data_IF_499841765464
#
_entry.id   IF_499841765464
#
_cell.length_a   1.000
_cell.length_b   1.000
_cell.length_c   1.000
_cell.angle_alpha   90.00
_cell.angle_beta   90.00
_cell.angle_gamma   90.00
#
_symmetry.space_group_name_H-M   'P 1'
#
loop_
_entity.id
_entity.type
_entity.pdbx_description
1 polymer ?
#
# COMPACT_ATOMS: atom_id res chain seq x y z
N UNK A 1 -12.68 72.27 21.69
CA UNK A 1 -13.44 73.08 20.52
C UNK A 1 -13.16 72.54 19.32
N UNK A 2 -13.94 72.35 18.28
CA UNK A 2 -14.99 71.89 17.84
C UNK A 2 -14.66 70.51 17.55
N UNK A 3 -16.03 69.39 17.52
CA UNK A 3 -17.14 69.19 17.39
C UNK A 3 -18.31 69.51 15.64
N UNK A 4 -18.06 68.15 15.07
CA UNK A 4 -18.93 68.48 13.50
C UNK A 4 -18.72 67.08 12.66
N UNK A 5 -19.69 66.22 11.71
CA UNK A 5 -20.52 66.04 12.45
C UNK A 5 -20.84 64.36 11.45
N UNK A 6 -21.85 63.95 12.14
CA UNK A 6 -22.62 63.04 11.73
C UNK A 6 -23.44 62.70 10.53
N UNK A 7 -23.28 61.51 9.37
CA UNK A 7 -24.25 61.22 8.77
C UNK A 7 -24.52 61.68 7.27
N UNK A 8 -25.59 60.48 6.50
CA UNK A 8 -25.90 58.92 6.35
C UNK A 8 -26.01 58.38 5.54
N UNK A 9 -26.25 56.86 5.50
CA UNK A 9 -26.36 55.86 4.40
C UNK A 9 -27.53 56.44 2.99
N UNK A 10 -27.52 55.53 2.58
CA UNK A 10 -28.55 54.89 1.86
C UNK A 10 -28.73 53.22 1.52
N UNK A 11 -29.50 53.19 2.55
CA UNK A 11 -30.75 51.96 1.87
C UNK A 11 -31.11 51.54 0.77
N UNK A 12 -31.29 50.49 0.06
CA UNK A 12 -32.37 50.17 -0.81
C UNK A 12 -32.15 49.38 -2.30
N UNK A 13 -31.88 48.21 -2.11
CA UNK A 13 -32.57 46.75 -2.80
C UNK A 13 -32.40 45.88 -2.88
N UNK A 14 -32.46 45.31 -1.41
CA UNK A 14 -32.88 43.42 -1.99
C UNK A 14 -33.56 43.31 -2.89
N UNK A 15 -33.10 41.99 -3.54
CA UNK A 15 -34.34 41.13 -4.58
C UNK A 15 -34.12 41.60 -5.82
N UNK A 16 -33.15 41.07 -6.26
CA UNK A 16 -33.48 40.22 -8.41
C UNK A 16 -32.48 39.43 -8.16
N UNK A 17 -33.49 37.78 -8.40
CA UNK A 17 -33.11 36.47 -9.19
C UNK A 17 -32.77 35.69 -8.19
N UNK A 18 -32.86 35.32 -6.57
CA UNK A 18 -32.96 33.71 -6.99
C UNK A 18 -34.02 32.84 -8.45
N UNK A 19 -33.79 32.03 -8.60
CA UNK A 19 -34.00 30.89 -9.84
C UNK A 19 -33.58 31.52 -11.35
N UNK A 20 -32.90 30.71 -12.21
CA UNK A 20 -33.28 29.62 -12.99
C UNK A 20 -32.30 28.96 -12.86
N UNK A 21 -31.69 28.02 -11.91
CA UNK A 21 -31.22 26.60 -11.86
C UNK A 21 -31.53 25.23 -11.02
N UNK A 22 -32.85 25.77 -10.11
CA UNK A 22 -33.23 24.60 -8.87
C UNK A 22 -34.46 24.33 -9.39
N UNK A 23 -35.49 25.01 -10.37
CA UNK A 23 -36.40 24.68 -11.06
C UNK A 23 -36.27 23.25 -11.91
N UNK A 24 -35.10 22.88 -12.28
CA UNK A 24 -34.81 21.90 -13.63
C UNK A 24 -34.87 20.57 -13.05
N UNK A 25 -34.30 20.57 -11.39
CA UNK A 25 -34.24 19.27 -11.18
C UNK A 25 -35.32 18.69 -9.66
N UNK A 26 -36.30 19.77 -10.04
CA UNK A 26 -37.07 19.21 -8.70
C UNK A 26 -38.90 18.36 -9.61
N UNK A 27 -38.53 18.35 -10.49
CA UNK A 27 -39.47 17.57 -11.47
C UNK A 27 -38.90 16.50 -12.31
N UNK A 28 -37.84 15.30 -11.68
CA UNK A 28 -37.52 14.12 -12.25
C UNK A 28 -37.14 13.37 -11.35
N UNK A 29 -36.97 13.23 -10.04
CA UNK A 29 -36.90 12.29 -8.96
C UNK A 29 -37.58 12.83 -7.81
N UNK A 30 -38.38 11.69 -7.45
CA UNK A 30 -38.91 11.42 -6.03
C UNK A 30 -38.06 10.79 -5.16
N UNK A 31 -37.63 11.29 -4.40
CA UNK A 31 -36.71 10.48 -3.22
C UNK A 31 -36.81 11.31 -1.93
N UNK A 32 -37.82 10.41 -0.95
CA UNK A 32 -38.17 10.46 0.64
C UNK A 32 -36.77 10.51 1.20
N UNK A 33 -36.54 10.64 2.27
CA UNK A 33 -35.64 10.36 3.54
C UNK A 33 -34.32 10.27 3.48
N UNK A 34 -33.39 10.71 4.39
CA UNK A 34 -31.99 10.55 4.55
C UNK A 34 -31.33 11.03 3.83
N UNK A 35 -29.69 11.56 4.31
CA UNK A 35 -28.73 11.93 3.42
C UNK A 35 -28.73 12.81 2.16
N UNK A 36 -28.16 13.57 2.70
CA UNK A 36 -27.51 14.82 1.57
C UNK A 36 -26.73 15.83 2.34
N UNK A 37 -25.25 16.72 2.02
CA UNK A 37 -25.06 17.86 2.47
C UNK A 37 -23.74 17.21 4.08
N UNK A 38 -23.06 17.37 3.89
CA UNK A 38 -21.79 17.73 2.88
C UNK A 38 -20.68 16.85 2.08
N UNK A 39 -20.79 17.67 0.42
CA UNK A 39 -19.34 17.76 0.00
C UNK A 39 -19.62 18.92 -0.31
N UNK A 40 -17.95 19.75 -0.25
CA UNK A 40 -17.60 20.80 -0.78
C UNK A 40 -16.51 21.30 0.57
N UNK A 41 -15.17 21.19 0.17
CA UNK A 41 -14.12 21.85 1.01
C UNK A 41 -13.85 23.56 0.36
N UNK A 42 -13.86 23.91 1.00
CA UNK A 42 -12.77 25.15 1.33
C UNK A 42 -12.01 25.69 2.76
N UNK A 43 -10.79 25.85 2.71
CA UNK A 43 -9.83 26.52 3.55
C UNK A 43 -10.35 27.28 4.54
N UNK A 44 -9.74 27.35 5.82
CA UNK A 44 -9.26 28.65 6.60
C UNK A 44 -8.68 28.42 7.90
N UNK A 45 -6.97 28.81 7.85
CA UNK A 45 -6.46 28.65 8.83
C UNK A 45 -7.22 29.71 10.18
N UNK A 46 -7.30 29.13 11.45
CA UNK A 46 -7.56 29.91 12.32
C UNK A 46 -7.03 30.35 13.69
N UNK A 47 -7.06 31.85 13.33
CA UNK A 47 -6.76 32.67 14.43
C UNK A 47 -6.77 32.76 15.97
N UNK A 48 -5.81 32.75 16.84
CA UNK A 48 -6.34 32.45 18.26
C UNK A 48 -7.19 33.82 18.40
N UNK A 49 -8.43 34.01 19.02
CA UNK A 49 -9.59 34.85 19.11
C UNK A 49 -10.13 34.53 20.91
N UNK A 50 -8.87 34.92 21.82
CA UNK A 50 -9.54 34.98 23.35
C UNK A 50 -11.44 35.96 23.73
N UNK A 51 -11.96 34.69 23.91
CA UNK A 51 -13.50 35.31 24.56
C UNK A 51 -13.72 35.58 25.78
N UNK A 52 -13.93 36.00 26.69
CA UNK A 52 -14.28 36.31 28.13
C UNK A 52 -15.17 35.62 28.18
N UNK A 53 -15.40 35.08 29.91
CA UNK A 53 -16.19 34.65 30.80
C UNK A 53 -17.21 35.15 30.85
N UNK A 54 -18.96 34.36 30.58
CA UNK A 54 -19.66 33.96 31.02
C UNK A 54 -21.15 33.64 31.00
N UNK A 55 -21.52 31.97 31.04
CA UNK A 55 -22.79 31.76 31.99
C UNK A 55 -22.62 29.93 31.44
N UNK A 56 -22.61 29.31 32.71
CA UNK A 56 -22.69 28.23 32.46
C UNK A 56 -24.22 27.36 32.36
N UNK A 57 -24.69 26.69 31.29
CA UNK A 57 -25.46 25.68 31.44
C UNK A 57 -24.97 24.31 30.85
N UNK A 58 -25.32 23.62 32.00
CA UNK A 58 -24.59 22.09 31.77
C UNK A 58 -25.15 21.20 30.30
N UNK A 59 -24.20 20.87 29.94
CA UNK A 59 -24.26 19.53 28.94
C UNK A 59 -23.76 18.98 28.54
N UNK A 60 -23.77 17.47 28.95
CA UNK A 60 -22.58 16.22 29.52
C UNK A 60 -21.58 15.74 28.24
N UNK A 61 -20.11 15.41 27.77
CA UNK A 61 -19.20 15.93 27.61
C UNK A 61 -19.32 15.00 26.12
N UNK A 62 -19.62 15.98 25.20
CA UNK A 62 -19.50 15.30 23.85
C UNK A 62 -18.05 14.45 23.60
N UNK A 63 -18.26 13.19 23.18
CA UNK A 63 -17.20 12.90 22.90
C UNK A 63 -16.63 13.86 21.39
N UNK A 64 -15.36 13.39 21.44
CA UNK A 64 -14.35 14.20 20.63
C UNK A 64 -14.57 12.77 19.70
N UNK A 65 -15.25 12.63 18.59
CA UNK A 65 -14.64 11.61 17.51
C UNK A 65 -14.03 12.64 16.61
N UNK A 66 -12.56 12.09 17.28
CA UNK A 66 -11.19 12.21 16.52
C UNK A 66 -11.37 11.47 14.94
N UNK A 67 -11.79 11.50 13.90
CA UNK A 67 -11.92 11.65 12.88
C UNK A 67 -10.02 11.17 12.24
N UNK A 68 -9.70 10.06 12.29
CA UNK A 68 -7.85 9.49 12.13
C UNK A 68 -8.44 9.89 10.78
N UNK A 69 -8.03 10.81 10.21
CA UNK A 69 -7.70 10.30 8.71
C UNK A 69 -6.53 9.75 8.27
N UNK A 70 -7.20 8.68 7.35
CA UNK A 70 -6.43 8.04 7.45
C UNK A 70 -5.75 8.17 5.96
N UNK A 71 -4.40 8.26 6.21
CA UNK A 71 -3.47 9.05 4.75
C UNK A 71 -3.77 7.48 4.20
N UNK A 72 -3.92 7.89 2.96
CA UNK A 72 -3.94 6.85 1.77
C UNK A 72 -2.43 6.10 1.32
N UNK A 73 -2.67 5.25 1.42
CA UNK A 73 -1.20 4.12 1.26
C UNK A 73 -0.65 4.87 -0.61
N UNK A 74 0.73 5.51 -0.67
CA UNK A 74 1.07 5.65 -1.75
C UNK A 74 2.14 5.55 -2.24
N UNK A 75 3.26 5.45 -3.15
CA UNK A 75 4.27 5.40 -3.99
C UNK A 75 4.37 7.27 -4.63
N UNK A 76 5.91 7.67 -4.06
CA UNK A 76 5.97 8.96 -5.30
C UNK A 76 7.32 8.25 -5.46
N UNK A 77 7.58 8.81 -7.08
CA UNK A 77 8.62 8.65 -8.08
C UNK A 77 8.89 9.73 -7.71
N UNK A 78 10.21 9.80 -8.12
CA UNK A 78 11.59 11.52 -8.03
C UNK A 78 12.41 11.16 -8.51
N UNK A 79 13.68 12.19 -8.76
CA UNK A 79 14.47 12.39 -9.82
C UNK A 79 15.37 13.54 -9.27
N UNK A 80 16.52 12.99 -9.18
CA UNK A 80 17.72 14.40 -8.91
C UNK A 80 17.41 15.11 -10.14
N UNK A 81 17.95 16.51 -9.66
CA UNK A 81 18.01 17.81 -10.95
C UNK A 81 18.69 17.27 -12.02
N UNK A 82 20.08 16.50 -11.74
CA UNK A 82 21.03 15.74 -12.29
C UNK A 82 20.51 14.70 -13.72
N UNK A 83 19.05 14.60 -13.37
CA UNK A 83 18.73 13.29 -13.81
C UNK A 83 19.59 11.85 -13.68
N UNK A 84 20.28 12.08 -13.00
CA UNK A 84 21.44 10.80 -12.33
C UNK A 84 21.22 10.33 -11.65
N UNK A 85 20.34 10.46 -10.37
CA UNK A 85 19.47 9.50 -9.55
C UNK A 85 17.81 8.94 -9.68
N UNK A 86 17.24 8.05 -9.46
CA UNK A 86 15.95 8.18 -9.43
C UNK A 86 15.62 7.47 -8.04
N UNK A 87 14.55 8.07 -7.53
CA UNK A 87 14.38 7.47 -6.59
C UNK A 87 12.64 7.27 -6.41
N UNK A 88 12.27 6.05 -5.10
CA UNK A 88 10.76 5.71 -5.03
C UNK A 88 10.74 5.53 -3.20
N UNK A 89 9.90 6.36 -2.96
CA UNK A 89 9.37 6.83 -1.44
C UNK A 89 8.38 5.98 -1.32
N UNK A 90 7.66 5.31 -0.43
CA UNK A 90 6.48 4.83 -0.59
C UNK A 90 5.49 4.51 1.19
N UNK A 91 4.68 4.73 1.42
CA UNK A 91 4.00 4.26 2.73
C UNK A 91 2.87 3.48 2.45
N UNK A 92 3.12 2.07 3.18
CA UNK A 92 2.49 0.79 2.47
C UNK A 92 1.72 0.53 4.08
N UNK A 93 1.33 0.87 4.57
CA UNK A 93 1.08 0.72 6.07
C UNK A 93 -0.55 0.25 6.00
N UNK A 94 -1.29 0.64 5.04
CA UNK A 94 -2.85 -0.12 5.23
C UNK A 94 -2.53 -1.67 4.58
N UNK A 95 -1.72 -1.30 3.40
CA UNK A 95 -2.09 -2.68 2.72
C UNK A 95 -1.13 -3.57 3.35
N UNK A 96 0.02 -3.08 4.40
CA UNK A 96 0.81 -4.54 5.57
C UNK A 96 -0.36 -5.02 6.27
N UNK A 97 -1.37 -3.98 6.90
CA UNK A 97 -2.10 -4.20 8.14
C UNK A 97 -3.30 -4.68 7.72
N UNK A 98 -3.85 -4.87 6.22
CA UNK A 98 -4.74 -5.76 5.29
C UNK A 98 -4.32 -7.05 5.30
N UNK A 99 -2.56 -7.04 4.76
CA UNK A 99 -2.40 -8.59 4.78
C UNK A 99 -2.16 -9.12 5.63
N UNK A 100 -2.06 -8.63 7.43
CA UNK A 100 -1.98 -9.30 8.43
C UNK A 100 -3.05 -9.24 8.89
N UNK A 101 -4.08 -9.10 8.44
CA UNK A 101 -5.34 -9.28 9.07
C UNK A 101 -5.80 -10.11 8.86
N UNK A 102 -5.98 -10.40 6.80
CA UNK A 102 -6.28 -11.34 6.82
C UNK A 102 -5.79 -12.80 6.35
N UNK A 103 -4.33 -12.62 7.09
CA UNK A 103 -3.38 -13.77 6.74
C UNK A 103 -3.35 -14.30 8.24
N UNK A 104 -4.04 -13.51 9.04
CA UNK A 104 -3.41 -13.42 10.81
C UNK A 104 -1.88 -14.08 11.17
N UNK A 105 -1.00 -13.35 10.16
CA UNK A 105 0.88 -13.55 10.98
C UNK A 105 0.81 -13.39 12.25
N UNK A 106 1.62 -13.60 12.29
CA UNK A 106 2.33 -13.64 13.84
C UNK A 106 3.50 -12.46 13.19
N UNK A 107 3.91 -11.70 14.10
CA UNK A 107 4.83 -10.51 13.99
C UNK A 107 5.83 -10.92 13.17
N UNK A 108 6.93 -11.91 13.32
CA UNK A 108 7.71 -12.30 12.50
C UNK A 108 7.77 -12.09 10.97
N UNK A 109 6.16 -13.43 11.08
CA UNK A 109 5.36 -13.53 9.30
C UNK A 109 5.20 -12.28 8.76
N UNK A 110 4.58 -11.40 9.48
CA UNK A 110 3.96 -10.02 9.12
C UNK A 110 5.13 -8.80 8.94
N UNK A 111 6.28 -8.89 9.20
CA UNK A 111 7.49 -7.99 8.96
C UNK A 111 8.06 -8.57 7.71
N UNK A 112 8.08 -9.90 7.64
CA UNK A 112 8.50 -10.32 6.31
C UNK A 112 7.69 -10.53 4.88
N UNK A 113 6.59 -11.26 5.36
CA UNK A 113 5.64 -10.49 4.24
C UNK A 113 5.40 -8.78 3.61
N UNK A 114 5.23 -7.79 5.00
CA UNK A 114 5.48 -7.03 4.62
C UNK A 114 6.58 -6.18 4.05
N UNK A 115 7.43 -6.66 4.12
CA UNK A 115 8.85 -6.34 3.21
C UNK A 115 8.68 -6.58 2.39
N UNK A 116 8.37 -7.69 1.94
CA UNK A 116 8.11 -8.58 0.36
C UNK A 116 6.82 -8.01 -0.34
N UNK A 117 6.09 -7.39 0.24
CA UNK A 117 4.52 -6.24 -0.47
C UNK A 117 5.33 -5.43 -1.12
N UNK A 118 5.94 -4.35 -0.06
CA UNK A 118 6.73 -3.04 -0.15
C UNK A 118 7.67 -3.48 -1.41
N UNK A 119 8.35 -4.63 -1.32
CA UNK A 119 9.60 -4.85 -2.51
C UNK A 119 9.00 -4.94 -3.96
N UNK A 120 7.39 -5.47 -3.97
CA UNK A 120 6.69 -5.76 -5.19
C UNK A 120 6.19 -4.51 -5.54
N UNK A 121 5.61 -4.10 -4.95
CA UNK A 121 5.06 -2.84 -5.10
C UNK A 121 6.01 -1.70 -5.76
N UNK A 122 7.33 -1.55 -5.22
CA UNK A 122 8.96 -0.77 -5.79
C UNK A 122 8.65 -1.26 -7.45
N UNK A 123 9.15 -2.42 -7.25
CA UNK A 123 9.03 -3.30 -8.78
C UNK A 123 8.07 -2.88 -9.90
N UNK A 124 7.13 -3.21 -9.69
CA UNK A 124 5.73 -2.42 -10.60
C UNK A 124 5.69 -1.26 -10.47
N UNK A 125 5.86 -0.41 -9.73
CA UNK A 125 6.34 1.05 -10.01
C UNK A 125 7.52 1.28 -10.90
N UNK A 126 8.26 0.47 -10.87
CA UNK A 126 9.98 0.39 -11.87
C UNK A 126 9.56 0.26 -13.32
N UNK A 127 8.39 -0.77 -13.63
CA UNK A 127 8.01 -1.63 -14.90
C UNK A 127 6.66 -0.04 -15.67
N UNK A 128 6.73 -0.60 -16.71
CA UNK A 128 5.88 0.18 -17.55
C UNK A 128 4.40 -1.01 -17.90
N UNK A 129 3.50 -0.10 -18.72
CA UNK A 129 2.69 -0.78 -19.18
C UNK A 129 1.43 -1.50 -18.43
N UNK A 130 0.78 -2.55 -19.19
CA UNK A 130 -0.03 -3.53 -17.82
C UNK A 130 0.82 -4.31 -17.86
N UNK A 131 2.22 -4.29 -16.75
CA UNK A 131 2.65 -5.20 -16.82
C UNK A 131 2.49 -5.93 -15.09
N UNK A 132 2.22 -7.15 -14.68
CA UNK A 132 2.15 -8.34 -13.51
C UNK A 132 3.66 -8.69 -13.13
N UNK A 133 3.75 -8.47 -12.08
CA UNK A 133 4.98 -9.33 -11.57
C UNK A 133 4.69 -10.04 -10.12
N UNK A 134 5.57 -11.09 -10.27
CA UNK A 134 5.84 -12.09 -9.74
C UNK A 134 6.78 -12.19 -8.47
N UNK A 135 7.05 -11.70 -7.48
CA UNK A 135 8.12 -11.58 -6.29
C UNK A 135 8.19 -13.25 -5.35
N UNK A 136 8.81 -13.90 -5.31
CA UNK A 136 8.94 -15.37 -4.50
C UNK A 136 10.39 -15.46 -3.82
N UNK A 137 10.15 -14.92 -2.96
CA UNK A 137 11.18 -15.52 -1.08
C UNK A 137 11.23 -16.75 -1.09
N UNK A 138 12.17 -17.90 -1.56
CA UNK A 138 12.51 -19.14 -1.38
C UNK A 138 13.37 -19.10 -0.41
N UNK A 139 12.94 -19.35 0.95
CA UNK A 139 13.43 -19.19 2.17
C UNK A 139 13.87 -21.24 2.82
N UNK A 140 15.15 -21.53 2.86
CA UNK A 140 15.21 -22.56 3.93
C UNK A 140 14.78 -22.88 5.30
N UNK A 141 14.03 -21.79 5.90
CA UNK A 141 13.41 -22.01 7.34
C UNK A 141 12.09 -22.98 7.28
N UNK A 142 11.48 -22.74 8.41
CA UNK A 142 10.22 -22.66 8.74
C UNK A 142 9.29 -21.98 8.30
N UNK A 143 9.75 -20.46 7.89
CA UNK A 143 8.72 -20.16 7.07
C UNK A 143 8.22 -20.18 5.40
N UNK A 144 8.82 -20.76 5.06
CA UNK A 144 8.76 -21.58 4.14
C UNK A 144 8.85 -20.07 2.46
N UNK A 145 7.84 -20.34 1.70
CA UNK A 145 8.09 -19.50 0.44
C UNK A 145 7.06 -18.17 1.05
N UNK A 146 7.64 -16.80 0.98
CA UNK A 146 6.65 -15.67 0.69
C UNK A 146 6.65 -15.08 -1.02
N UNK A 147 5.28 -15.59 -1.48
CA UNK A 147 5.06 -15.24 -2.79
C UNK A 147 3.72 -13.78 -2.38
N UNK A 148 4.36 -13.06 -3.75
CA UNK A 148 3.72 -11.67 -3.58
C UNK A 148 3.32 -11.56 -5.35
N UNK A 149 2.56 -10.90 -5.81
CA UNK A 149 2.11 -10.60 -7.33
C UNK A 149 1.91 -8.73 -7.03
N UNK A 150 2.54 -8.27 -7.72
CA UNK A 150 2.10 -6.58 -7.97
C UNK A 150 1.50 -6.29 -9.53
N UNK A 151 1.05 -5.26 -10.05
CA UNK A 151 0.76 -4.97 -10.72
C UNK A 151 0.94 -3.56 -11.05
N UNK A 152 1.41 -2.62 -12.07
CA UNK A 152 1.52 -1.12 -12.23
C UNK A 152 0.36 -0.26 -12.04
N UNK A 153 -0.67 -0.92 -11.58
CA UNK A 153 -2.09 -0.11 -11.14
C UNK A 153 -2.11 0.03 -9.60
N UNK A 154 -0.74 -0.21 -8.63
CA UNK A 154 -0.73 -0.18 -7.51
C UNK A 154 -1.52 -1.08 -6.74
N UNK A 155 -1.77 -2.34 -7.70
CA UNK A 155 -2.29 -3.16 -6.57
C UNK A 155 -1.36 -4.00 -6.42
N UNK A 156 -1.58 -4.82 -5.08
CA UNK A 156 -0.37 -5.98 -4.22
C UNK A 156 -1.42 -6.91 -3.58
N UNK A 157 -0.97 -8.29 -3.77
CA UNK A 157 -1.09 -9.02 -2.92
C UNK A 157 -0.07 -10.00 -2.70
N UNK A 158 -0.15 -10.77 -1.63
CA UNK A 158 0.67 -11.85 -1.39
C UNK A 158 0.40 -12.72 -0.07
N UNK A 159 1.19 -13.77 -0.12
CA UNK A 159 1.16 -14.50 1.26
C UNK A 159 2.44 -15.05 1.72
N UNK A 160 2.54 -15.75 2.70
CA UNK A 160 3.40 -16.63 3.39
C UNK A 160 2.75 -18.02 3.99
N UNK A 161 3.77 -18.82 3.46
CA UNK A 161 3.67 -20.02 3.38
C UNK A 161 2.94 -21.00 4.83
N UNK A 162 3.83 -20.13 5.56
CA UNK A 162 3.41 -20.67 7.27
C UNK A 162 3.68 -19.25 8.34
N UNK A 163 2.41 -18.74 8.09
CA UNK A 163 1.88 -17.54 9.00
C UNK A 163 1.98 -17.43 10.12
N UNK A 164 1.87 -18.70 10.76
CA UNK A 164 2.22 -19.38 12.48
C UNK A 164 3.38 -19.19 13.26
N UNK A 165 4.48 -18.69 11.98
CA UNK A 165 5.90 -18.86 12.87
C UNK A 165 6.27 -17.26 13.22
N UNK A 166 6.39 -17.36 14.52
CA UNK A 166 7.19 -16.44 15.01
C UNK A 166 8.78 -16.29 15.33
N UNK A 167 9.99 -15.73 15.85
CA UNK A 167 11.02 -15.45 15.74
C UNK A 167 11.34 -14.80 17.77
N UNK A 168 11.83 -15.17 18.31
CA UNK A 168 11.88 -13.95 19.18
C UNK A 168 12.76 -12.12 18.69
N UNK A 169 11.90 -11.19 19.13
CA UNK A 169 12.44 -10.24 19.43
C UNK A 169 13.55 -10.11 19.98
N UNK A 170 14.33 -9.11 19.19
CA UNK A 170 16.10 -8.61 19.93
C UNK A 170 15.90 -8.30 21.11
N UNK A 171 16.53 -7.71 22.06
CA UNK A 171 16.83 -6.79 23.03
C UNK A 171 16.21 -5.48 22.87
N UNK A 172 16.48 -5.38 21.76
CA UNK A 172 15.89 -3.62 20.98
C UNK A 172 13.97 -3.94 20.78
N UNK A 173 13.47 -5.16 20.77
CA UNK A 173 12.14 -5.20 20.17
C UNK A 173 11.98 -5.60 18.71
N UNK A 174 13.22 -5.53 17.89
CA UNK A 174 13.52 -5.78 16.65
C UNK A 174 12.74 -7.20 16.20
N UNK A 175 12.65 -7.84 15.19
CA UNK A 175 12.36 -9.07 14.32
C UNK A 175 13.46 -8.89 13.45
N UNK A 176 14.48 -10.06 13.78
CA UNK A 176 15.36 -10.11 12.53
C UNK A 176 15.17 -11.25 11.31
N UNK A 177 14.71 -10.95 10.05
CA UNK A 177 14.07 -11.30 9.37
C UNK A 177 15.57 -11.96 8.48
N UNK A 178 16.02 -11.91 8.37
CA UNK A 178 17.40 -12.59 7.41
C UNK A 178 17.70 -13.93 8.28
N UNK A 179 17.76 -14.66 9.63
CA UNK A 179 17.63 -15.38 10.19
C UNK A 179 16.39 -16.28 10.11
N UNK A 180 15.15 -15.65 10.23
CA UNK A 180 14.10 -16.47 9.94
C UNK A 180 13.42 -16.36 8.59
N UNK A 181 14.35 -16.01 7.05
CA UNK A 181 13.71 -16.46 5.82
C UNK A 181 15.27 -17.93 6.15
N UNK A 182 16.06 -17.73 6.44
CA UNK A 182 17.36 -18.20 6.02
C UNK A 182 17.95 -18.27 4.54
N UNK A 183 18.87 -19.30 4.13
CA UNK A 183 19.50 -19.06 2.89
C UNK A 183 18.19 -19.16 1.44
N UNK A 184 18.84 -19.19 0.69
CA UNK A 184 17.59 -19.39 -0.53
C UNK A 184 17.64 -18.59 -2.33
N UNK A 185 16.95 -18.43 -2.48
CA UNK A 185 16.20 -17.20 -3.83
C UNK A 185 15.93 -16.75 -4.01
N UNK A 186 15.78 -15.45 -4.46
CA UNK A 186 15.06 -14.58 -4.53
C UNK A 186 14.47 -14.26 -5.80
N UNK A 187 13.39 -14.40 -6.47
CA UNK A 187 12.80 -15.33 -7.73
C UNK A 187 11.93 -14.28 -8.70
N UNK A 188 11.87 -13.37 -9.40
CA UNK A 188 10.88 -12.04 -9.65
C UNK A 188 11.12 -12.94 -11.44
N UNK A 189 9.15 -12.81 -11.45
CA UNK A 189 8.96 -13.10 -12.87
C UNK A 189 8.18 -12.25 -13.20
N UNK A 190 8.10 -11.66 -14.33
CA UNK A 190 7.39 -10.82 -15.10
C UNK A 190 6.96 -10.93 -16.37
N UNK A 191 5.42 -10.99 -16.30
CA UNK A 191 4.41 -11.00 -17.24
C UNK A 191 4.16 -9.71 -17.51
N UNK A 192 4.89 -9.28 -19.11
CA UNK A 192 4.24 -8.31 -19.68
C UNK A 192 2.60 -8.13 -20.65
N UNK A 193 1.92 -9.26 -20.07
CA UNK A 193 0.86 -9.47 -20.53
C UNK A 193 0.56 -9.95 -22.11
N UNK A 194 2.38 -10.84 -22.71
CA UNK A 194 2.53 -11.46 -23.68
C UNK A 194 2.48 -12.65 -24.09
N UNK A 195 1.83 -13.16 -22.27
CA UNK A 195 1.80 -14.93 -22.78
C UNK A 195 3.35 -15.64 -22.12
N UNK A 196 4.34 -14.57 -22.48
CA UNK A 196 5.66 -15.11 -22.01
C UNK A 196 6.52 -14.58 -21.00
N UNK A 197 6.34 -14.69 -19.80
CA UNK A 197 6.68 -14.44 -18.63
C UNK A 197 8.27 -14.50 -18.40
N UNK A 198 9.09 -13.21 -18.46
CA UNK A 198 10.66 -13.55 -18.28
C UNK A 198 10.73 -13.41 -16.37
N UNK A 199 11.79 -14.54 -16.45
CA UNK A 199 12.24 -14.98 -15.05
C UNK A 199 13.22 -14.87 -14.83
N UNK A 200 14.15 -14.13 -13.59
CA UNK A 200 15.40 -13.97 -12.98
C UNK A 200 15.36 -14.19 -11.58
N UNK A 201 16.17 -14.33 -11.47
CA UNK A 201 16.86 -15.38 -10.21
C UNK A 201 17.84 -14.89 -9.22
N UNK A 202 18.07 -14.51 -8.35
CA UNK A 202 19.34 -14.36 -7.44
C UNK A 202 19.52 -14.93 -5.97
N UNK A 203 20.59 -15.57 -5.65
CA UNK A 203 20.67 -15.85 -3.91
C UNK A 203 20.35 -15.00 -3.39
N UNK A 204 19.38 -15.86 -2.36
CA UNK A 204 19.63 -14.39 -1.17
C UNK A 204 21.19 -14.45 -0.57
N UNK A 205 20.65 -12.40 -0.09
CA UNK A 205 22.36 -12.44 0.23
C UNK A 205 22.56 -12.35 1.65
N UNK A 206 21.09 -11.51 2.78
CA UNK A 206 20.79 -11.96 4.16
C UNK A 206 19.47 -12.60 4.37
N UNK A 207 18.65 -12.58 3.58
CA UNK A 207 17.17 -12.77 3.58
C UNK A 207 16.40 -11.33 4.18
N UNK A 208 17.08 -10.40 4.72
CA UNK A 208 16.44 -9.20 5.39
C UNK A 208 15.34 -8.83 4.08
N UNK A 209 15.63 -9.02 2.79
CA UNK A 209 14.93 -8.53 1.66
C UNK A 209 14.74 -7.42 1.00
N UNK A 210 15.36 -6.43 1.96
CA UNK A 210 15.86 -5.08 1.16
C UNK A 210 17.17 -5.29 0.25
N UNK A 211 18.02 -6.13 1.31
CA UNK A 211 19.54 -6.30 0.66
C UNK A 211 19.40 -7.29 -0.48
N UNK A 212 18.52 -8.35 -0.17
CA UNK A 212 18.46 -9.13 -1.33
C UNK A 212 17.44 -8.49 -2.85
N UNK A 213 16.64 -7.60 -2.91
CA UNK A 213 16.40 -6.54 -3.54
C UNK A 213 17.34 -5.82 -4.28
N UNK A 214 17.92 -5.46 -3.65
CA UNK A 214 19.04 -4.22 -4.15
C UNK A 214 19.88 -5.18 -4.82
N UNK A 215 20.39 -6.73 -4.27
CA UNK A 215 21.25 -7.19 -5.27
C UNK A 215 20.62 -7.63 -6.29
N UNK A 216 19.31 -8.09 -6.52
CA UNK A 216 18.73 -8.85 -7.83
C UNK A 216 18.48 -7.36 -8.27
N UNK A 217 18.59 -6.26 -8.17
CA UNK A 217 18.37 -4.98 -9.54
C UNK A 217 19.74 -4.80 -9.87
N UNK A 218 20.63 -4.95 -9.05
CA UNK A 218 22.45 -4.60 -9.35
C UNK A 218 22.64 -5.73 -10.26
N UNK A 219 22.74 -6.96 -10.12
CA UNK A 219 22.82 -8.19 -10.52
C UNK A 219 22.23 -8.33 -11.73
N UNK A 220 21.16 -8.48 -11.87
CA UNK A 220 20.06 -8.85 -13.32
C UNK A 220 19.44 -7.73 -13.85
N UNK A 221 19.45 -6.83 -13.23
CA UNK A 221 18.96 -5.52 -14.00
C UNK A 221 20.36 -4.22 -14.14
N UNK A 222 21.42 -4.40 -14.05
CA UNK A 222 22.24 -3.92 -14.30
C UNK A 222 22.23 -2.34 -13.68
N UNK A 223 21.13 -1.97 -12.39
CA UNK A 223 20.91 -1.04 -12.41
C UNK A 223 21.58 -0.91 -10.98
N UNK A 224 22.71 -0.29 -10.19
CA UNK A 224 23.00 -0.33 -8.91
C UNK A 224 22.03 0.10 -8.09
N UNK A 225 21.56 0.14 -6.95
CA UNK A 225 20.15 0.28 -6.13
C UNK A 225 21.09 0.45 -4.44
N UNK A 226 20.41 1.30 -4.06
CA UNK A 226 20.22 0.95 -2.52
C UNK A 226 18.63 0.99 -2.25
N UNK A 227 18.22 -0.02 -1.02
CA UNK A 227 16.83 -0.45 -1.05
C UNK A 227 17.21 -0.21 0.39
N UNK A 228 15.99 0.58 0.94
CA UNK A 228 15.63 0.31 2.36
C UNK A 228 13.84 -0.01 2.66
N UNK A 229 13.81 -1.13 3.10
CA UNK A 229 12.15 -1.24 3.73
C UNK A 229 12.31 -1.70 4.98
N UNK A 230 11.31 -1.27 5.64
CA UNK A 230 10.92 -1.54 7.06
C UNK A 230 9.20 -2.01 7.47
N UNK A 231 9.25 -2.30 8.67
CA UNK A 231 7.82 -2.63 9.03
C UNK A 231 8.00 -2.86 10.33
N UNK A 232 7.31 -1.56 10.90
CA UNK A 232 7.24 -1.29 12.66
C UNK A 232 5.92 -1.79 13.47
N UNK A 233 6.09 -2.25 14.02
CA UNK A 233 4.84 -3.31 15.27
C UNK A 233 4.90 -2.35 16.35
N UNK A 234 3.50 -2.27 16.86
CA UNK A 234 3.02 -1.92 17.82
C UNK A 234 3.18 -2.94 19.39
N UNK A 235 3.00 -2.50 20.12
CA UNK A 235 2.68 -3.51 21.06
C UNK A 235 2.14 -4.74 21.46
N UNK A 236 0.78 -4.74 20.72
CA UNK A 236 -0.22 -5.43 20.55
C UNK A 236 0.19 -6.57 18.85
N UNK A 237 1.27 -6.51 18.88
CA UNK A 237 2.14 -6.71 17.23
C UNK A 237 0.97 -6.78 15.99
N UNK A 238 0.47 -5.33 16.03
CA UNK A 238 0.00 -4.84 14.81
C UNK A 238 1.00 -3.67 14.05
N UNK A 239 0.56 -3.92 12.46
CA UNK A 239 0.86 -3.17 12.27
C UNK A 239 1.01 -1.67 12.16
N UNK A 240 2.15 -0.53 12.77
CA UNK A 240 2.12 0.07 13.46
C UNK A 240 2.04 1.21 12.08
N UNK A 241 3.17 0.93 11.09
CA UNK A 241 3.45 1.88 10.02
C UNK A 241 4.66 0.71 9.35
N UNK A 242 4.25 0.67 7.79
CA UNK A 242 5.70 0.25 6.91
C UNK A 242 5.31 1.06 5.55
N UNK A 243 6.63 0.98 5.04
CA UNK A 243 7.48 2.02 4.35
C UNK A 243 8.55 1.47 3.72
N UNK A 244 9.50 1.82 2.90
CA UNK A 244 10.83 2.22 2.71
C UNK A 244 10.86 3.11 1.74
N UNK A 245 12.32 3.44 0.67
CA UNK A 245 12.39 3.86 -0.41
C UNK A 245 13.48 2.43 -1.19
N UNK A 246 13.16 3.11 -2.51
CA UNK A 246 14.29 2.34 -3.62
C UNK A 246 15.31 3.47 -4.05
N UNK A 247 16.41 3.57 -4.41
CA UNK A 247 17.27 4.92 -4.91
C UNK A 247 18.12 4.45 -6.15
N UNK A 248 17.85 4.46 -7.39
CA UNK A 248 18.82 3.59 -8.56
C UNK A 248 19.86 4.62 -9.47
N UNK A 249 20.77 4.37 -9.40
CA UNK A 249 21.79 4.98 -10.35
C UNK A 249 21.51 5.00 -11.77
N UNK A 250 21.29 6.22 -12.35
CA UNK A 250 20.95 5.96 -13.83
C UNK A 250 22.28 6.08 -14.89
N UNK A 251 22.44 5.46 -16.03
CA UNK A 251 23.37 6.10 -16.94
C UNK A 251 23.80 7.48 -17.05
N UNK A 252 25.02 7.69 -16.98
CA UNK A 252 25.75 8.94 -17.07
C UNK A 252 26.13 9.90 -15.90
N UNK A 253 25.84 8.74 -14.38
CA UNK A 253 25.99 9.29 -13.18
C UNK A 253 27.28 9.85 -13.22
N UNK A 254 28.21 10.98 -12.71
CA UNK A 254 29.39 10.71 -12.12
C UNK A 254 29.41 10.24 -11.03
N UNK A 255 31.09 9.99 -10.87
CA UNK A 255 31.76 8.88 -9.74
C UNK A 255 31.63 10.07 -8.50
N UNK A 256 31.77 11.15 -8.36
CA UNK A 256 31.55 12.08 -7.24
C UNK A 256 30.15 12.70 -6.96
N UNK A 257 29.45 12.13 -7.92
CA UNK A 257 27.75 11.92 -7.62
C UNK A 257 27.27 10.96 -6.87
N UNK A 258 27.71 9.50 -7.31
CA UNK A 258 27.53 8.66 -7.00
C UNK A 258 28.02 8.67 -4.76
N UNK A 259 29.39 8.64 -5.13
CA UNK A 259 29.95 8.62 -3.66
C UNK A 259 29.33 9.40 -2.81
N UNK A 260 28.74 10.59 -3.30
CA UNK A 260 27.87 11.34 -2.71
C UNK A 260 26.24 10.88 -2.15
N UNK A 261 25.85 10.69 -2.97
CA UNK A 261 24.36 9.89 -2.28
C UNK A 261 24.85 8.73 -1.64
N UNK A 262 25.99 7.91 -1.85
CA UNK A 262 25.91 6.60 -1.19
C UNK A 262 26.34 7.03 0.36
N UNK A 263 27.54 8.12 0.12
CA UNK A 263 27.46 8.24 1.74
C UNK A 263 26.28 9.05 2.82
N UNK A 264 25.10 9.38 1.78
CA UNK A 264 24.08 9.98 2.71
C UNK A 264 23.52 8.95 2.67
N UNK A 265 23.14 8.24 1.85
CA UNK A 265 22.68 6.95 2.52
C UNK A 265 23.22 5.77 3.43
N UNK A 266 24.60 5.85 3.87
CA UNK A 266 24.97 5.15 4.75
C UNK A 266 24.84 6.03 5.67
N UNK A 267 25.20 6.79 5.94
CA UNK A 267 24.26 8.19 7.10
C UNK A 267 23.44 8.31 7.57
N UNK A 268 22.52 8.08 6.59
CA UNK A 268 20.90 8.24 7.33
C UNK A 268 20.25 7.63 8.35
N UNK A 269 19.73 8.03 9.57
CA UNK A 269 18.97 7.76 10.27
C UNK A 269 18.29 6.00 9.92
N UNK A 270 18.34 5.36 10.73
CA UNK A 270 17.68 4.33 10.43
C UNK A 270 16.29 4.33 10.01
N UNK A 271 16.01 3.21 9.06
CA UNK A 271 14.15 3.58 8.37
C UNK A 271 13.41 3.80 9.29
N UNK A 272 13.12 2.71 10.32
CA UNK A 272 12.48 2.70 11.46
C UNK A 272 12.29 3.93 11.87
N UNK A 273 13.32 5.18 12.44
CA UNK A 273 13.36 6.38 13.15
C UNK A 273 12.35 6.94 11.93
N UNK A 274 13.00 7.06 10.65
CA UNK A 274 12.23 7.88 9.70
C UNK A 274 10.81 7.46 9.28
N UNK A 275 10.36 6.37 9.32
CA UNK A 275 9.28 5.71 9.00
C UNK A 275 8.28 6.29 10.85
N UNK A 276 8.61 6.57 11.90
CA UNK A 276 7.85 7.12 13.02
C UNK A 276 7.61 8.65 12.46
N UNK A 277 8.04 9.12 11.49
CA UNK A 277 8.04 10.79 11.65
C UNK A 277 6.49 10.93 11.08
N UNK A 278 5.74 12.46 11.89
CA UNK A 278 4.45 12.97 11.28
C UNK A 278 4.41 12.93 9.71
N UNK A 279 5.48 12.69 9.09
CA UNK A 279 5.47 13.12 7.27
C UNK A 279 6.82 12.12 7.07
N UNK A 280 6.90 10.61 7.07
CA UNK A 280 7.69 10.03 6.79
C UNK A 280 8.23 9.48 5.35
N UNK A 281 6.93 10.17 4.52
CA UNK A 281 7.92 10.14 2.99
C UNK A 281 8.49 11.33 3.01
N UNK A 282 8.27 12.62 3.22
CA UNK A 282 9.31 13.70 3.39
C UNK A 282 10.39 13.81 3.65
N UNK A 283 10.14 13.24 5.42
CA UNK A 283 11.91 12.68 5.96
C UNK A 283 12.61 11.73 5.39
N UNK A 284 11.88 10.63 4.32
CA UNK A 284 12.96 9.57 3.42
C UNK A 284 13.61 10.70 2.16
N UNK A 285 12.52 11.01 1.70
CA UNK A 285 13.25 12.60 0.62
C UNK A 285 14.01 13.34 1.15
N UNK A 286 14.24 13.72 2.46
CA UNK A 286 15.37 14.54 2.96
C UNK A 286 16.47 13.73 3.08
N UNK A 287 16.12 12.31 3.69
CA UNK A 287 17.06 11.92 4.21
C UNK A 287 17.83 11.07 2.54
N UNK A 288 17.37 10.79 1.45
CA UNK A 288 17.79 10.84 0.39
C UNK A 288 18.65 11.90 -0.59
N UNK A 289 17.95 12.87 -0.16
CA UNK A 289 18.63 14.09 -1.19
C UNK A 289 19.00 15.03 -0.34
N UNK A 290 18.64 15.34 0.98
CA UNK A 290 19.47 16.44 1.65
C UNK A 290 18.85 17.13 1.41
N UNK A 291 20.07 19.09 0.95
CA UNK A 291 19.48 19.89 0.59
C UNK A 291 19.43 19.72 -0.72
N UNK A 292 19.81 19.22 -1.59
CA UNK A 292 19.59 19.01 -3.15
C UNK A 292 18.23 19.20 -3.35
N UNK A 293 17.98 19.60 -4.56
CA UNK A 293 16.55 19.38 -5.64
C UNK A 293 16.52 18.32 -6.24
N UNK A 294 15.15 17.99 -5.96
CA UNK A 294 14.67 17.06 -7.30
C UNK A 294 13.64 17.26 -7.35
N UNK A 295 12.84 16.37 -8.59
CA UNK A 295 11.47 16.34 -9.06
C UNK A 295 10.81 15.20 -8.83
N UNK A 296 9.50 15.70 -8.00
CA UNK A 296 8.42 14.42 -8.60
C UNK A 296 7.83 14.34 -9.57
N UNK A 297 8.19 12.69 -9.96
CA UNK A 297 7.69 12.39 -11.25
C UNK A 297 6.22 11.71 -11.41
N UNK A 298 6.16 10.96 -10.54
CA UNK A 298 4.31 10.70 -10.12
C UNK A 298 4.32 10.19 -8.61
N UNK A 299 2.94 10.25 -7.65
CA UNK A 299 2.31 10.03 -6.88
C UNK A 299 0.92 9.46 -7.37
N UNK A 300 1.04 7.75 -6.86
CA UNK A 300 0.59 6.56 -7.62
C UNK A 300 -0.02 6.49 -6.22
N UNK A 301 -1.72 5.72 -5.94
CA UNK A 301 -2.04 5.21 -5.15
C UNK A 301 -1.57 3.43 -5.17
N UNK A 302 -1.48 3.22 -3.52
CA UNK A 302 -1.02 1.79 -3.83
C UNK A 302 -2.12 1.15 -3.12
N UNK A 303 -2.13 -0.18 -2.83
CA UNK A 303 -3.26 -0.74 -2.00
C UNK A 303 -2.87 -2.46 -1.80
N UNK A 304 -3.30 -3.32 -1.03
CA UNK A 304 -3.49 -4.34 -1.34
C UNK A 304 -5.29 -4.73 -1.75
N UNK A 305 -5.41 -5.07 -3.08
CA UNK A 305 -5.95 -5.77 -3.51
C UNK A 305 -5.55 -7.07 -4.35
N UNK A 306 -6.28 -8.22 -4.04
CA UNK A 306 -6.50 -9.29 -4.37
C UNK A 306 -7.83 -9.54 -5.76
N UNK A 307 -7.66 -9.82 -6.92
CA UNK A 307 -8.34 -10.39 -8.31
C UNK A 307 -8.99 -11.84 -8.06
N UNK A 308 -9.42 -12.18 -7.53
CA UNK A 308 -9.88 -13.43 -6.88
C UNK A 308 -11.50 -13.43 -6.97
N UNK A 309 -12.40 -14.37 -7.88
CA UNK A 309 -13.56 -14.33 -8.11
C UNK A 309 -14.22 -15.72 -8.10
N UNK A 310 -15.59 -15.83 -7.94
CA UNK A 310 -16.56 -17.23 -8.01
C UNK A 310 -15.71 -17.82 -9.50
N UNK A 311 -16.42 -16.60 -10.29
CA UNK A 311 -15.95 -17.32 -11.60
C UNK A 311 -14.38 -17.61 -11.87
N UNK A 312 -13.13 -17.09 -11.29
CA UNK A 312 -11.97 -17.65 -11.41
C UNK A 312 -11.97 -18.85 -10.61
N UNK A 313 -12.65 -19.54 -9.89
CA UNK A 313 -11.95 -20.90 -8.87
C UNK A 313 -13.25 -21.49 -9.68
N UNK A 314 -14.29 -21.45 -10.10
CA UNK A 314 -15.20 -22.17 -11.06
C UNK A 314 -14.37 -22.67 -12.55
N UNK A 315 -13.57 -21.92 -13.09
CA UNK A 315 -12.88 -22.51 -13.94
C UNK A 315 -11.24 -23.00 -13.78
N UNK A 316 -10.82 -23.25 -12.55
CA UNK A 316 -9.95 -24.01 -11.88
C UNK A 316 -11.00 -25.60 -11.93
N UNK A 317 -11.85 -25.31 -11.06
CA UNK A 317 -12.42 -26.49 -10.67
C UNK A 317 -12.95 -27.02 -12.10
N UNK A 318 -13.42 -26.62 -13.23
CA UNK A 318 -13.73 -27.22 -14.35
C UNK A 318 -12.14 -27.76 -15.21
N UNK A 319 -11.00 -27.54 -14.92
CA UNK A 319 -10.17 -28.37 -15.08
C UNK A 319 -9.79 -29.48 -14.51
N UNK A 320 -10.70 -30.41 -13.53
CA UNK A 320 -10.60 -31.06 -12.79
C UNK A 320 -11.07 -32.40 -13.57
N UNK A 321 -10.77 -33.55 -13.22
CA UNK A 321 -11.39 -34.74 -13.97
C UNK A 321 -12.96 -34.25 -13.42
N UNK A 322 -13.98 -34.95 -14.52
CA UNK A 322 -15.41 -35.05 -13.90
C UNK A 322 -15.57 -36.36 -12.77
N UNK A 323 -14.84 -37.39 -12.68
CA UNK A 323 -15.05 -38.12 -11.38
C UNK A 323 -14.81 -37.46 -10.10
N UNK A 324 -13.98 -36.00 -10.10
CA UNK A 324 -13.11 -35.68 -9.09
C UNK A 324 -14.62 -34.73 -8.59
N UNK A 325 -15.17 -34.26 -9.33
CA UNK A 325 -16.33 -33.23 -9.90
C UNK A 325 -17.14 -34.17 -8.67
N UNK A 326 -17.64 -35.41 -9.23
CA UNK A 326 -18.71 -36.08 -8.89
C UNK A 326 -18.70 -36.14 -7.68
N UNK A 327 -17.51 -36.76 -6.93
CA UNK A 327 -16.63 -37.53 -5.62
C UNK A 327 -17.05 -36.00 -4.66
N UNK A 328 -16.98 -35.05 -5.16
CA UNK A 328 -17.06 -33.68 -4.60
C UNK A 328 -18.83 -33.12 -3.95
N UNK A 329 -19.47 -33.66 -5.60
CA UNK A 329 -20.58 -33.25 -5.23
C UNK A 329 -21.60 -34.70 -4.76
N UNK A 330 -21.10 -35.94 -4.39
CA UNK A 330 -21.63 -36.72 -3.91
C UNK A 330 -21.26 -37.26 -2.51
N UNK A 331 -20.02 -36.58 -2.03
CA UNK A 331 -19.64 -37.40 -0.51
C UNK A 331 -19.57 -35.83 0.28
N UNK A 332 -19.11 -34.70 -0.56
CA UNK A 332 -18.93 -33.68 0.13
C UNK A 332 -20.16 -32.70 0.51
N UNK A 333 -21.33 -32.64 -0.67
CA UNK A 333 -22.47 -31.71 -0.65
C UNK A 333 -22.07 -30.43 -1.81
N UNK A 334 -20.72 -30.22 -2.37
CA UNK A 334 -19.94 -28.84 -2.88
C UNK A 334 -18.50 -28.98 -2.42
N UNK A 335 -18.28 -27.81 -2.70
CA UNK A 335 -16.97 -27.06 -2.33
C UNK A 335 -16.61 -26.41 -1.96
N UNK A 336 -15.50 -26.42 -1.03
CA UNK A 336 -15.15 -25.01 -0.05
C UNK A 336 -13.70 -24.50 -0.66
N UNK A 337 -13.64 -23.58 -1.15
CA UNK A 337 -11.94 -23.13 -1.74
C UNK A 337 -11.41 -21.52 -1.33
N UNK A 338 -10.50 -21.94 -0.58
CA UNK A 338 -10.28 -20.31 0.11
C UNK A 338 -9.09 -20.03 -0.48
N UNK A 339 -8.62 -19.07 -1.06
CA UNK A 339 -7.76 -17.97 -1.75
C UNK A 339 -6.86 -17.95 -0.84
N UNK A 340 -5.88 -18.95 -1.38
CA UNK A 340 -4.16 -18.13 -0.53
C UNK A 340 -4.09 -17.01 -0.13
N UNK A 341 -4.27 -16.12 -1.82
CA UNK A 341 -3.73 -14.50 -1.43
C UNK A 341 -4.36 -13.65 -0.34
N UNK A 342 -5.92 -14.07 -0.53
CA UNK A 342 -6.74 -12.83 0.58
C UNK A 342 -7.44 -13.79 1.50
N UNK A 343 -7.67 -15.09 1.75
CA UNK A 343 -8.22 -15.82 2.72
C UNK A 343 -9.70 -15.28 2.77
N UNK A 344 -10.15 -15.04 1.67
CA UNK A 344 -11.85 -15.07 1.03
C UNK A 344 -12.12 -16.42 0.32
N UNK A 345 -13.09 -17.03 1.54
CA UNK A 345 -13.56 -18.26 1.00
C UNK A 345 -14.80 -18.25 -0.34
N UNK A 346 -14.71 -19.39 -1.11
CA UNK A 346 -15.72 -19.41 -2.14
C UNK A 346 -16.68 -20.78 -1.79
N UNK A 347 -17.66 -20.64 -1.50
CA UNK A 347 -18.84 -21.90 -2.12
C UNK A 347 -18.96 -22.40 -2.89
N UNK A 348 -19.12 -23.78 -3.29
CA UNK A 348 -19.39 -23.80 -4.25
C UNK A 348 -20.63 -24.71 -4.34
N UNK A 349 -21.62 -25.11 -4.93
CA UNK A 349 -23.47 -25.93 -4.41
C UNK A 349 -23.20 -27.14 -5.19
N UNK A 350 -23.70 -28.42 -5.24
CA UNK A 350 -24.25 -29.51 -6.15
C UNK A 350 -24.93 -28.83 -7.08
N UNK A 351 -25.53 -27.53 -7.94
CA UNK A 351 -25.41 -27.45 -8.97
C UNK A 351 -24.48 -26.49 -9.47
N UNK A 352 -23.43 -26.05 -8.70
CA UNK A 352 -22.07 -25.31 -9.88
C UNK A 352 -21.63 -26.88 -10.15
N UNK A 353 -21.25 -27.49 -9.49
CA UNK A 353 -20.85 -28.85 -9.70
C UNK A 353 -21.10 -29.50 -11.22
N UNK A 354 -22.91 -30.08 -10.78
CA UNK A 354 -23.65 -30.27 -11.89
C UNK A 354 -23.41 -29.68 -13.27
N UNK A 355 -23.48 -28.41 -13.19
CA UNK A 355 -22.75 -27.29 -14.51
C UNK A 355 -21.48 -27.88 -14.98
N UNK A 356 -20.57 -27.70 -14.35
CA UNK A 356 -19.39 -28.35 -14.62
C UNK A 356 -18.92 -29.58 -15.24
N UNK A 357 -19.57 -30.75 -14.31
CA UNK A 357 -19.90 -31.82 -15.01
C UNK A 357 -20.79 -32.05 -16.67
N UNK A 358 -21.67 -31.23 -16.80
CA UNK A 358 -22.78 -31.47 -17.60
C UNK A 358 -22.01 -30.73 -18.99
N UNK A 359 -20.62 -29.89 -18.86
CA UNK A 359 -20.16 -29.29 -19.95
C UNK A 359 -18.91 -29.55 -20.03
N UNK A 360 -18.87 -30.86 -19.62
CA UNK A 360 -18.04 -31.86 -19.81
C UNK A 360 -18.18 -33.40 -20.39
N UNK A 361 -19.57 -33.60 -20.35
CA UNK A 361 -20.54 -34.37 -21.37
C UNK A 361 -20.92 -34.58 -22.66
#
# INVERSE_FOLDING_TARGET
MKIGQIQPFPSNLLNTFVTPFIFYLKHSINLTNAEIICFSFYFHADFLVHYPENQQTHCSPFGHFYAKIVAMDKIIKTMSESGAFRAFVLDSTETVRTAQEKHKTQASSTVALGRTLIASQILAANEKGNTKLTVKVLGSSSLGAIITVADTKGNVKGYVQNPGVDIKKTATGEVLVGPFVGNGQFLVITDYGTGNPYNSMTPLISGEIGEDLAFYLTESQQTPSAVGLNVLLDEEDKVKVAGGFLVQVLPGAKEEEIARFEKRIQEMPAISTLLESEDHIEALLKAIYGDEAYKRLSEEEIRFQCDCSHERFMNALASLPSSDLQEMKEEDHGAEITCQFCQTTYNFDENDLEELIRDKS
#
